data_IF_938395983321
#
_entry.id   IF_938395983321
#
_cell.length_a   1.000
_cell.length_b   1.000
_cell.length_c   1.000
_cell.angle_alpha   90.00
_cell.angle_beta   90.00
_cell.angle_gamma   90.00
#
_symmetry.space_group_name_H-M   'P 1'
#
loop_
_entity.id
_entity.type
_entity.pdbx_description
1 polymer ?
#
# COMPACT_ATOMS: atom_id res chain seq x y z
N UNK A 1 -33.84 22.34 -6.87
CA UNK A 1 -33.98 20.79 -7.52
C UNK A 1 -32.86 20.15 -7.18
N UNK A 2 -33.03 18.62 -6.97
CA UNK A 2 -31.78 18.10 -6.70
C UNK A 2 -30.34 17.96 -7.70
N UNK A 3 -29.58 17.62 -6.88
CA UNK A 3 -28.36 17.79 -7.22
C UNK A 3 -27.51 17.20 -8.41
N UNK A 4 -28.65 16.25 -8.86
CA UNK A 4 -28.24 15.34 -9.85
C UNK A 4 -28.66 16.19 -11.29
N UNK A 5 -30.07 16.61 -11.02
CA UNK A 5 -30.75 17.45 -12.35
C UNK A 5 -29.96 18.41 -12.77
N UNK A 6 -29.11 18.97 -11.67
CA UNK A 6 -28.41 20.10 -12.17
C UNK A 6 -27.14 19.35 -12.89
N UNK A 7 -26.37 18.29 -12.40
CA UNK A 7 -25.42 17.60 -13.06
C UNK A 7 -25.37 17.30 -14.64
N UNK A 8 -26.69 16.83 -14.70
CA UNK A 8 -27.23 16.18 -16.19
C UNK A 8 -27.23 17.53 -16.92
N UNK A 9 -27.96 18.42 -16.80
CA UNK A 9 -28.51 19.89 -17.35
C UNK A 9 -26.89 20.58 -17.93
N UNK A 10 -26.15 20.36 -16.82
CA UNK A 10 -24.97 21.21 -17.22
C UNK A 10 -23.74 20.52 -18.16
N UNK A 11 -23.91 19.27 -18.10
CA UNK A 11 -23.39 18.36 -19.07
C UNK A 11 -23.67 18.77 -20.44
N UNK A 12 -25.52 18.29 -20.29
CA UNK A 12 -25.81 18.50 -21.88
C UNK A 12 -25.37 20.01 -22.14
N UNK A 13 -25.07 20.76 -21.32
CA UNK A 13 -24.96 22.34 -21.83
C UNK A 13 -23.63 22.46 -22.16
N UNK A 14 -22.86 21.69 -22.24
CA UNK A 14 -21.37 21.45 -22.05
C UNK A 14 -20.70 22.52 -21.24
N UNK A 15 -21.67 23.14 -19.87
CA UNK A 15 -21.05 24.08 -18.42
C UNK A 15 -20.16 22.83 -17.79
N UNK A 16 -19.64 23.58 -16.80
CA UNK A 16 -18.64 22.95 -15.81
C UNK A 16 -19.86 22.70 -14.84
N UNK A 17 -19.57 21.25 -14.32
CA UNK A 17 -20.35 20.09 -13.57
C UNK A 17 -20.01 20.53 -11.90
N UNK A 18 -19.13 21.50 -11.78
CA UNK A 18 -18.84 21.99 -10.32
C UNK A 18 -18.98 23.69 -10.36
N UNK A 19 -19.09 24.45 -11.04
CA UNK A 19 -20.29 25.58 -11.15
C UNK A 19 -20.99 26.09 -11.53
N UNK A 20 -21.48 25.76 -13.24
CA UNK A 20 -22.32 25.72 -13.96
C UNK A 20 -22.20 27.31 -14.69
N UNK A 21 -21.00 27.84 -14.30
CA UNK A 21 -21.19 28.84 -14.88
C UNK A 21 -20.24 29.65 -15.97
N UNK A 22 -19.31 28.44 -16.29
CA UNK A 22 -17.88 28.52 -17.37
C UNK A 22 -18.23 27.16 -18.28
N UNK A 23 -17.51 27.14 -19.50
CA UNK A 23 -17.63 26.00 -20.33
C UNK A 23 -16.65 24.87 -19.79
N UNK A 24 -17.03 23.90 -19.37
CA UNK A 24 -16.01 22.31 -19.44
C UNK A 24 -15.01 22.76 -20.40
N UNK A 25 -13.65 22.84 -19.62
CA UNK A 25 -11.92 22.00 -20.64
C UNK A 25 -12.74 21.01 -21.22
N UNK A 26 -11.85 20.81 -22.27
CA UNK A 26 -12.02 19.97 -23.56
C UNK A 26 -11.61 18.15 -22.54
N UNK A 27 -12.25 17.36 -22.91
CA UNK A 27 -12.47 15.99 -22.45
C UNK A 27 -12.57 15.71 -20.84
N UNK A 28 -13.10 16.96 -20.20
CA UNK A 28 -13.62 17.18 -18.79
C UNK A 28 -14.87 17.90 -18.05
N UNK A 29 -15.14 17.78 -16.97
CA UNK A 29 -16.51 17.63 -16.58
C UNK A 29 -16.29 19.43 -16.12
N UNK A 30 -15.32 19.89 -16.04
CA UNK A 30 -15.09 20.94 -14.86
C UNK A 30 -14.07 22.20 -16.03
N UNK A 31 -14.30 23.54 -15.74
CA UNK A 31 -13.74 24.61 -16.26
C UNK A 31 -12.42 24.59 -15.64
N UNK A 32 -11.53 25.46 -16.24
CA UNK A 32 -9.94 25.98 -15.97
C UNK A 32 -10.30 26.52 -14.40
N UNK A 33 -10.70 27.78 -14.18
CA UNK A 33 -10.46 28.01 -12.75
C UNK A 33 -11.09 27.04 -11.37
N UNK A 34 -12.01 26.16 -11.92
CA UNK A 34 -12.57 25.41 -11.01
C UNK A 34 -11.66 24.23 -11.18
N UNK A 35 -10.71 23.77 -11.94
CA UNK A 35 -9.16 22.89 -11.94
C UNK A 35 -8.86 23.56 -11.25
N UNK A 36 -8.15 24.78 -11.51
CA UNK A 36 -7.09 25.70 -10.39
C UNK A 36 -7.40 25.68 -9.22
N UNK A 37 -8.62 26.46 -8.46
CA UNK A 37 -9.36 25.97 -7.22
C UNK A 37 -9.13 24.43 -6.91
N UNK A 38 -9.67 23.22 -7.20
CA UNK A 38 -9.21 22.09 -7.49
C UNK A 38 -7.71 21.88 -6.78
N UNK A 39 -6.62 22.16 -7.71
CA UNK A 39 -5.62 21.94 -7.67
C UNK A 39 -4.86 22.56 -6.45
N UNK A 40 -5.02 24.20 -6.23
CA UNK A 40 -4.83 24.45 -5.09
C UNK A 40 -5.13 23.77 -3.65
N UNK A 41 -6.03 23.68 -4.07
CA UNK A 41 -6.51 22.96 -2.21
C UNK A 41 -5.90 21.64 -2.35
N UNK A 42 -5.82 20.68 -3.33
CA UNK A 42 -4.88 19.38 -3.52
C UNK A 42 -3.70 19.71 -2.81
N UNK A 43 -3.11 20.87 -3.25
CA UNK A 43 -1.76 21.52 -2.79
C UNK A 43 -1.78 21.30 -1.37
N UNK A 44 -2.38 22.16 -0.81
CA UNK A 44 -2.58 22.30 0.40
C UNK A 44 -3.14 21.58 1.69
N UNK A 45 -3.85 20.42 1.13
CA UNK A 45 -3.84 18.91 1.59
C UNK A 45 -2.68 18.33 1.72
N UNK A 46 -2.14 18.17 0.60
CA UNK A 46 -0.72 18.36 0.89
C UNK A 46 0.45 18.97 2.10
N UNK A 47 0.59 20.05 2.32
CA UNK A 47 1.24 20.62 2.81
C UNK A 47 0.45 20.50 5.00
N UNK A 48 -0.54 19.87 4.66
CA UNK A 48 -2.06 19.56 6.11
C UNK A 48 -1.82 17.98 6.08
N UNK A 49 -0.91 17.21 5.16
CA UNK A 49 -0.67 15.40 5.30
C UNK A 49 -1.54 14.67 4.96
N UNK A 50 -2.53 15.17 4.14
CA UNK A 50 -3.89 14.47 4.12
C UNK A 50 -3.70 14.17 2.29
N UNK A 51 -3.61 12.79 2.07
CA UNK A 51 -3.57 12.79 1.08
C UNK A 51 -4.93 12.66 -0.05
N UNK A 52 -5.40 13.09 -1.48
CA UNK A 52 -7.00 12.98 -2.26
C UNK A 52 -7.50 11.99 -1.65
N UNK A 53 -8.84 11.80 -1.94
CA UNK A 53 -9.37 10.73 -1.83
C UNK A 53 -9.28 9.84 -2.76
N UNK A 54 -8.72 9.87 -3.67
CA UNK A 54 -8.31 9.11 -5.23
C UNK A 54 -7.39 9.39 -5.52
N UNK A 55 -6.44 9.06 -6.83
CA UNK A 55 -6.02 9.11 -7.91
C UNK A 55 -5.99 8.11 -9.00
N UNK A 56 -5.89 8.39 -9.90
CA UNK A 56 -5.67 7.67 -11.27
C UNK A 56 -4.52 7.47 -11.13
N UNK A 57 -4.55 5.20 -11.63
CA UNK A 57 -3.60 4.65 -11.65
C UNK A 57 -1.87 5.01 -11.90
N UNK A 58 -2.64 5.62 -13.45
CA UNK A 58 -0.96 6.24 -13.80
C UNK A 58 -0.35 7.51 -13.15
N UNK A 59 -1.35 7.88 -12.40
CA UNK A 59 -0.87 9.12 -11.42
C UNK A 59 -0.02 8.11 -10.17
N UNK A 60 -0.86 7.21 -9.45
CA UNK A 60 -0.31 6.87 -8.60
C UNK A 60 0.86 5.49 -8.58
N UNK A 61 1.25 4.89 -9.59
CA UNK A 61 1.86 4.10 -10.08
C UNK A 61 3.06 4.93 -10.92
N UNK A 62 3.27 6.47 -10.71
CA UNK A 62 4.51 6.95 -11.23
C UNK A 62 5.46 7.25 -10.07
N UNK A 63 6.69 6.87 -10.10
CA UNK A 63 7.46 7.30 -9.02
C UNK A 63 7.66 9.16 -8.86
N UNK A 64 7.64 9.43 -10.28
CA UNK A 64 7.83 10.79 -10.12
C UNK A 64 6.97 11.92 -9.94
N UNK A 65 5.38 11.47 -9.55
CA UNK A 65 4.57 12.26 -9.23
C UNK A 65 3.98 11.71 -7.87
N UNK A 66 3.75 10.53 -7.41
CA UNK A 66 3.62 9.90 -5.83
C UNK A 66 4.48 8.93 -5.52
N UNK A 67 4.98 9.26 -4.00
CA UNK A 67 5.98 8.09 -3.33
C UNK A 67 5.23 7.15 -2.77
N UNK A 68 4.90 6.21 -3.38
CA UNK A 68 4.06 4.53 -2.82
C UNK A 68 5.23 3.86 -2.65
N UNK A 69 4.71 3.55 -1.25
CA UNK A 69 5.48 2.30 -0.23
C UNK A 69 4.68 0.96 -0.75
N UNK A 70 5.47 -0.13 -1.58
CA UNK A 70 5.41 -1.46 -1.16
C UNK A 70 5.36 -2.35 -0.33
N UNK A 71 4.20 -2.36 0.93
CA UNK A 71 4.10 -2.91 2.21
C UNK A 71 4.05 -4.36 2.09
N UNK A 72 4.83 -5.02 2.83
CA UNK A 72 4.78 -6.14 3.52
C UNK A 72 4.90 -6.30 4.81
N UNK A 73 4.71 -7.26 5.83
CA UNK A 73 4.90 -7.23 7.55
C UNK A 73 4.70 -8.96 7.78
N UNK A 74 6.13 -8.95 8.47
CA UNK A 74 6.17 -10.61 9.16
C UNK A 74 5.96 -10.71 10.76
N UNK A 75 4.64 -11.15 11.77
CA UNK A 75 4.43 -11.44 12.65
C UNK A 75 5.11 -12.92 12.94
N UNK A 76 4.35 -13.18 14.26
CA UNK A 76 4.41 -14.18 15.07
C UNK A 76 2.92 -15.14 14.79
N UNK A 77 2.06 -14.15 14.38
CA UNK A 77 0.73 -15.11 13.67
C UNK A 77 -0.09 -13.98 12.96
N UNK A 78 -1.48 -14.66 13.16
CA UNK A 78 -2.43 -13.66 12.36
C UNK A 78 -3.36 -13.05 13.37
N UNK A 79 -3.03 -12.90 14.33
CA UNK A 79 -4.39 -12.29 15.29
C UNK A 79 -3.65 -10.56 16.02
N UNK A 80 -4.07 -9.69 15.47
CA UNK A 80 -3.47 -8.13 15.75
C UNK A 80 -3.50 -8.22 17.65
N UNK A 81 -4.33 -8.74 18.78
CA UNK A 81 -4.61 -8.94 19.91
C UNK A 81 -3.42 -9.81 20.84
N UNK A 82 -3.19 -10.23 19.91
CA UNK A 82 -2.84 -12.03 20.48
C UNK A 82 -1.31 -11.68 20.06
N UNK A 83 -1.31 -11.24 18.41
CA UNK A 83 0.67 -11.41 18.10
C UNK A 83 1.17 -10.39 17.83
N UNK A 84 2.31 -10.31 17.68
CA UNK A 84 3.06 -9.17 17.80
C UNK A 84 4.38 -9.09 16.01
N UNK A 85 4.30 -7.98 15.83
CA UNK A 85 4.61 -7.66 14.48
C UNK A 85 6.15 -7.28 14.86
N UNK A 86 6.71 -8.63 13.21
CA UNK A 86 8.51 -8.73 13.54
C UNK A 86 9.41 -7.60 13.27
N UNK A 87 8.64 -7.57 11.89
CA UNK A 87 9.20 -6.29 10.75
C UNK A 87 8.22 -5.84 9.77
N UNK A 88 8.16 -4.91 8.94
CA UNK A 88 7.28 -4.65 7.92
C UNK A 88 8.65 -4.18 7.13
N UNK A 89 8.83 -4.09 5.84
CA UNK A 89 9.65 -3.40 4.37
C UNK A 89 8.30 -2.95 4.05
N UNK A 90 9.48 -1.73 3.69
CA UNK A 90 8.67 -0.63 2.90
C UNK A 90 9.74 -0.70 1.53
N UNK A 91 9.33 -0.89 0.38
CA UNK A 91 9.96 -0.41 -1.25
C UNK A 91 9.44 0.89 -1.57
N UNK A 92 10.11 1.95 -2.35
CA UNK A 92 9.57 2.88 -2.97
C UNK A 92 9.01 2.30 -4.65
N UNK A 93 7.91 2.04 -4.75
CA UNK A 93 7.74 2.20 -6.21
C UNK A 93 8.34 2.67 -7.02
N UNK A 94 8.83 1.61 -8.66
CA UNK A 94 9.61 2.56 -9.19
C UNK A 94 11.45 3.08 -8.85
N UNK A 95 11.45 3.06 -7.64
CA UNK A 95 12.91 3.74 -6.77
C UNK A 95 13.50 2.53 -6.10
N UNK A 96 14.98 2.49 -5.99
CA UNK A 96 15.99 1.74 -4.82
C UNK A 96 15.52 1.75 -4.15
N UNK A 97 14.80 2.66 -3.27
CA UNK A 97 14.52 2.86 -1.84
C UNK A 97 14.08 1.64 -1.00
N UNK A 98 14.36 1.12 -0.10
CA UNK A 98 13.97 0.31 0.48
C UNK A 98 14.58 0.39 2.15
N UNK A 99 13.18 0.11 2.92
CA UNK A 99 13.51 0.27 4.42
C UNK A 99 12.94 -0.75 5.24
N UNK A 100 13.40 -0.90 5.94
CA UNK A 100 13.71 -2.08 7.01
C UNK A 100 12.99 -1.64 8.29
N UNK A 101 11.73 -1.94 8.54
CA UNK A 101 11.71 -1.14 9.93
C UNK A 101 11.28 -2.73 11.26
N UNK A 102 12.46 -3.10 11.72
CA UNK A 102 12.37 -4.55 12.71
C UNK A 102 12.56 -4.47 14.25
N UNK A 103 11.90 -5.26 14.80
CA UNK A 103 12.11 -5.32 16.47
C UNK A 103 13.77 -5.72 16.93
N UNK A 104 14.51 -5.64 17.66
CA UNK A 104 15.46 -6.44 18.36
C UNK A 104 15.06 -7.52 18.95
N UNK A 105 14.96 -8.93 18.30
CA UNK A 105 14.58 -9.85 18.86
C UNK A 105 15.25 -10.78 20.47
N UNK A 106 16.52 -9.49 20.48
CA UNK A 106 17.03 -9.99 21.64
C UNK A 106 16.68 -9.23 22.89
N UNK A 107 15.68 -8.38 23.04
CA UNK A 107 15.37 -7.46 23.83
C UNK A 107 14.48 -7.98 24.71
N UNK A 108 14.59 -8.31 25.95
CA UNK A 108 13.73 -9.12 26.85
C UNK A 108 12.28 -8.83 26.46
N UNK A 109 11.87 -7.48 26.72
CA UNK A 109 10.66 -7.07 26.51
C UNK A 109 10.40 -6.53 25.18
N UNK A 110 9.97 -7.97 24.04
CA UNK A 110 9.85 -7.53 22.57
C UNK A 110 8.44 -6.69 22.36
N UNK A 111 7.46 -6.64 23.52
CA UNK A 111 6.19 -5.56 23.19
C UNK A 111 6.76 -3.80 23.41
N UNK A 112 7.89 -3.74 24.04
CA UNK A 112 8.34 -2.23 23.94
C UNK A 112 9.22 -2.22 22.71
N UNK A 113 10.03 -3.48 22.25
CA UNK A 113 10.98 -3.32 21.02
C UNK A 113 9.75 -3.16 19.85
N UNK A 114 8.07 -4.00 19.79
CA UNK A 114 7.72 -3.76 18.73
C UNK A 114 7.14 -2.19 18.94
N UNK A 115 6.71 -1.52 19.78
CA UNK A 115 6.24 -0.11 19.94
C UNK A 115 7.31 0.81 19.70
N UNK A 116 7.79 0.61 19.33
CA UNK A 116 9.06 1.45 19.52
C UNK A 116 9.26 1.37 17.95
N UNK A 117 9.76 0.26 17.07
CA UNK A 117 9.55 0.08 15.55
C UNK A 117 8.08 0.95 14.76
N UNK A 118 6.85 0.26 15.54
CA UNK A 118 6.10 0.89 15.25
C UNK A 118 5.52 2.04 15.48
N UNK A 119 6.48 3.24 16.40
CA UNK A 119 6.30 4.87 16.19
C UNK A 119 7.24 5.21 14.96
N UNK A 120 8.60 4.75 14.56
CA UNK A 120 9.03 4.68 13.20
C UNK A 120 8.57 4.72 12.53
N UNK A 121 7.73 3.48 12.24
CA UNK A 121 7.15 2.79 10.92
C UNK A 121 5.93 4.13 11.02
N UNK A 122 5.24 4.38 12.06
CA UNK A 122 4.16 5.49 11.76
C UNK A 122 3.97 6.91 11.33
N UNK A 123 5.39 7.27 11.73
CA UNK A 123 6.14 8.40 11.22
C UNK A 123 6.02 8.39 9.48
N UNK A 124 7.37 7.29 9.25
CA UNK A 124 7.45 7.06 7.77
C UNK A 124 6.02 6.57 7.27
N UNK A 125 5.49 5.99 7.19
CA UNK A 125 3.73 6.21 6.55
C UNK A 125 3.37 7.33 5.80
N UNK A 126 3.30 8.40 6.94
CA UNK A 126 2.58 9.92 7.08
C UNK A 126 3.39 10.29 5.54
N UNK A 127 4.55 9.91 5.76
CA UNK A 127 5.51 10.74 4.26
C UNK A 127 5.07 10.08 2.89
N UNK A 128 3.87 9.13 3.24
CA UNK A 128 3.64 8.36 1.52
C UNK A 128 2.89 8.67 1.13
N UNK A 129 2.74 8.69 -0.03
CA UNK A 129 1.37 9.40 -1.47
C UNK A 129 0.34 8.40 -0.91
N UNK A 130 0.89 6.91 -0.94
CA UNK A 130 -0.13 5.71 -0.79
C UNK A 130 1.09 4.74 -0.48
N UNK A 131 0.04 3.33 -0.56
CA UNK A 131 0.95 2.12 -0.28
C UNK A 131 -0.03 0.97 -1.32
N UNK A 132 1.08 0.11 -1.80
CA UNK A 132 0.94 -1.15 -2.86
C UNK A 132 1.01 -2.18 -1.31
N UNK A 133 0.08 -3.17 -1.64
CA UNK A 133 0.21 -4.58 -0.69
C UNK A 133 -0.46 -5.87 -1.35
N UNK A 134 -0.06 -7.06 -1.07
CA UNK A 134 -0.85 -8.42 -1.15
C UNK A 134 -1.39 -9.05 0.15
N UNK A 135 -2.62 -8.40 -0.33
CA UNK A 135 -3.87 -8.93 1.12
C UNK A 135 -3.46 -7.88 2.00
N UNK A 136 -2.75 -7.11 2.02
CA UNK A 136 -2.81 -5.95 3.30
C UNK A 136 -3.96 -5.40 3.56
N UNK A 137 -4.93 -5.32 2.64
CA UNK A 137 -5.75 -4.50 3.17
C UNK A 137 -6.96 -5.35 4.18
N UNK A 138 -6.62 -6.39 4.12
CA UNK A 138 -7.83 -7.25 5.13
C UNK A 138 -6.75 -7.99 6.19
N UNK A 139 -5.21 -7.81 5.99
CA UNK A 139 -4.21 -8.95 7.40
C UNK A 139 -3.70 -7.37 7.33
N UNK A 140 -2.41 -7.05 6.56
CA UNK A 140 -1.08 -5.63 6.65
C UNK A 140 -1.98 -4.51 7.90
N UNK A 141 -2.49 -3.76 7.04
CA UNK A 141 -3.10 -3.21 7.54
C UNK A 141 -3.84 -3.07 8.46
N UNK A 142 -4.96 -4.01 8.84
CA UNK A 142 -5.84 -4.19 9.92
C UNK A 142 -4.78 -4.44 11.19
N UNK A 143 -3.78 -5.49 10.79
CA UNK A 143 -2.63 -6.28 11.92
C UNK A 143 -1.67 -5.03 12.23
N UNK A 144 -1.16 -4.22 11.94
CA UNK A 144 -0.26 -2.40 12.11
C UNK A 144 -1.45 -1.62 12.78
N UNK A 145 -2.71 -1.61 12.64
CA UNK A 145 -3.75 -1.00 13.39
C UNK A 145 -4.12 -1.38 14.62
N UNK A 146 -4.23 -2.69 14.82
CA UNK A 146 -4.57 -3.19 16.05
C UNK A 146 -3.26 -2.89 17.03
N UNK A 147 -2.11 -3.43 16.55
CA UNK A 147 -0.67 -3.65 17.37
C UNK A 147 -0.54 -1.88 17.44
N UNK A 148 -0.60 -1.15 16.79
CA UNK A 148 -0.36 0.60 17.41
C UNK A 148 -1.58 1.01 18.62
N UNK A 149 -2.39 0.70 18.20
CA UNK A 149 -3.27 1.12 19.12
C UNK A 149 -3.34 -0.12 20.48
N UNK A 150 -2.69 -1.20 21.04
CA UNK A 150 -2.48 -1.61 21.46
C UNK A 150 -1.52 -1.08 22.36
N UNK A 151 -0.60 -0.63 21.66
CA UNK A 151 0.71 0.28 22.20
C UNK A 151 0.36 1.82 22.55
N UNK A 152 -0.73 2.02 22.56
CA UNK A 152 -1.33 3.69 22.44
C UNK A 152 -0.70 4.82 21.24
N UNK A 153 -0.58 4.02 19.84
CA UNK A 153 -0.23 4.58 19.19
C UNK A 153 -0.96 5.10 18.28
N UNK A 154 -1.46 6.61 18.43
CA UNK A 154 -2.53 6.77 16.95
C UNK A 154 -2.01 6.45 15.59
N UNK A 155 -2.93 5.65 14.67
CA UNK A 155 -2.12 4.54 13.84
C UNK A 155 -2.25 5.77 12.53
N UNK A 156 -1.30 5.44 11.49
CA UNK A 156 -1.55 6.32 10.35
C UNK A 156 -3.06 6.60 9.58
N UNK A 157 -3.09 7.42 9.03
CA UNK A 157 -4.12 8.53 8.41
C UNK A 157 -4.63 6.81 7.58
N UNK A 158 -5.91 7.19 7.01
CA UNK A 158 -6.14 6.87 5.57
C UNK A 158 -5.53 6.90 4.38
N UNK A 159 -4.80 5.69 3.72
CA UNK A 159 -3.82 6.51 2.44
C UNK A 159 -4.88 5.66 1.33
N UNK A 160 -4.52 6.00 0.21
CA UNK A 160 -4.94 5.31 -1.08
C UNK A 160 -3.83 4.24 -1.12
N UNK A 161 -4.88 3.62 -1.45
CA UNK A 161 -4.23 1.90 -1.11
C UNK A 161 -4.37 0.74 -2.67
N UNK A 162 -3.27 0.64 -3.09
CA UNK A 162 -3.70 -0.58 -3.90
C UNK A 162 -3.43 -2.22 -3.79
N UNK A 163 -4.33 -2.84 -3.32
CA UNK A 163 -4.20 -4.52 -2.76
C UNK A 163 -4.37 -5.25 -4.00
N UNK A 164 -3.10 -5.36 -4.42
CA UNK A 164 -2.94 -6.39 -5.91
C UNK A 164 -3.53 -8.02 -5.93
N UNK A 165 -3.99 -8.41 -4.87
CA UNK A 165 -4.69 -9.34 -4.34
C UNK A 165 -5.98 -9.64 -4.64
N UNK A 166 -6.61 -8.27 -4.83
CA UNK A 166 -8.08 -7.75 -5.02
C UNK A 166 -7.95 -7.76 -6.74
N UNK A 167 -7.14 -7.07 -7.57
CA UNK A 167 -6.82 -6.97 -8.72
C UNK A 167 -6.77 -9.08 -9.39
N UNK A 168 -5.69 -9.33 -8.91
CA UNK A 168 -5.21 -11.05 -8.91
C UNK A 168 -6.94 -11.60 -9.18
N UNK A 169 -7.48 -11.67 -8.11
CA UNK A 169 -8.61 -12.26 -7.65
C UNK A 169 -9.96 -12.03 -8.61
N UNK A 170 -9.94 -10.74 -9.33
CA UNK A 170 -10.52 -10.24 -10.21
C UNK A 170 -10.51 -10.43 -11.59
N UNK A 171 -9.55 -10.68 -11.59
CA UNK A 171 -8.61 -10.43 -13.38
C UNK A 171 -8.00 -11.77 -14.19
N UNK A 172 -7.73 -12.65 -13.10
CA UNK A 172 -7.14 -13.78 -13.19
C UNK A 172 -7.64 -15.51 -12.41
N UNK A 173 -8.04 -16.30 -13.76
CA UNK A 173 -8.79 -17.44 -12.52
C UNK A 173 -7.49 -18.60 -12.23
N UNK A 174 -6.93 -18.13 -11.18
CA UNK A 174 -6.41 -19.22 -10.77
C UNK A 174 -6.53 -20.71 -9.98
N UNK A 175 -5.90 -21.59 -9.26
CA UNK A 175 -6.29 -22.43 -8.58
C UNK A 175 -5.79 -21.87 -7.53
N UNK A 176 -5.09 -21.12 -7.00
CA UNK A 176 -4.21 -20.27 -5.43
C UNK A 176 -3.88 -18.94 -5.98
N UNK A 177 -4.11 -18.03 -4.83
CA UNK A 177 -3.82 -16.68 -4.82
C UNK A 177 -2.95 -16.34 -4.18
N UNK A 178 -2.23 -17.10 -3.66
CA UNK A 178 -0.79 -16.44 -3.43
C UNK A 178 -0.21 -15.66 -3.81
N UNK A 179 0.45 -14.50 -3.35
CA UNK A 179 1.73 -14.21 -4.47
C UNK A 179 2.82 -15.25 -5.53
N UNK A 180 3.26 -15.69 -4.33
CA UNK A 180 3.89 -17.05 -5.29
C UNK A 180 3.29 -17.71 -6.26
N UNK A 181 2.00 -17.64 -6.33
CA UNK A 181 1.43 -18.60 -7.13
C UNK A 181 1.26 -17.53 -8.55
N UNK A 182 1.14 -16.15 -8.65
CA UNK A 182 1.15 -14.99 -9.62
C UNK A 182 2.50 -15.65 -10.16
N UNK A 183 3.93 -15.26 -9.17
CA UNK A 183 5.29 -15.25 -10.09
C UNK A 183 5.48 -16.47 -10.44
N UNK A 184 5.26 -17.95 -10.15
CA UNK A 184 5.09 -18.91 -11.23
C UNK A 184 4.90 -18.53 -12.31
N UNK A 185 3.10 -18.11 -12.26
CA UNK A 185 2.87 -18.02 -13.67
C UNK A 185 3.40 -17.05 -14.95
N UNK A 186 4.25 -16.01 -13.67
CA UNK A 186 5.02 -15.41 -14.94
C UNK A 186 6.35 -16.07 -15.21
N UNK A 187 6.71 -16.68 -14.18
CA UNK A 187 8.35 -17.78 -14.65
C UNK A 187 7.63 -18.30 -15.81
N UNK A 188 6.81 -19.27 -15.62
CA UNK A 188 5.81 -19.95 -17.01
C UNK A 188 6.28 -19.85 -18.41
N UNK A 189 5.57 -18.22 -18.43
CA UNK A 189 5.55 -17.30 -19.59
C UNK A 189 7.27 -17.14 -19.74
N UNK A 190 7.94 -17.36 -19.58
CA UNK A 190 9.92 -16.72 -19.93
C UNK A 190 9.95 -15.48 -19.38
N UNK A 191 9.65 -15.03 -18.33
CA UNK A 191 9.84 -13.77 -17.57
C UNK A 191 10.74 -13.75 -16.61
N UNK A 192 11.95 -12.99 -16.62
CA UNK A 192 12.74 -13.02 -15.17
C UNK A 192 12.17 -12.25 -14.40
N UNK A 193 11.22 -12.90 -13.56
CA UNK A 193 11.07 -11.97 -11.76
C UNK A 193 12.20 -12.75 -11.09
N UNK A 194 12.23 -12.22 -9.89
CA UNK A 194 12.83 -12.07 -8.61
C UNK A 194 11.99 -13.38 -7.93
N UNK A 195 12.48 -14.82 -7.68
CA UNK A 195 12.39 -15.46 -7.36
C UNK A 195 12.16 -15.40 -5.79
N UNK A 196 11.05 -15.20 -5.01
CA UNK A 196 11.33 -15.04 -3.40
C UNK A 196 11.40 -16.76 -3.05
N UNK A 197 12.44 -16.72 -1.85
CA UNK A 197 12.86 -17.77 -1.50
C UNK A 197 11.71 -18.25 -0.51
N UNK A 198 11.36 -20.15 -0.58
CA UNK A 198 10.73 -20.26 0.94
C UNK A 198 11.73 -20.04 2.33
N UNK A 199 10.91 -19.64 3.30
CA UNK A 199 11.47 -19.40 4.77
C UNK A 199 11.00 -20.23 5.06
N UNK A 200 11.89 -21.87 5.69
CA UNK A 200 11.60 -22.76 6.68
C UNK A 200 10.67 -22.37 7.58
N UNK A 201 9.66 -22.61 7.77
CA UNK A 201 8.67 -22.34 9.19
C UNK A 201 9.88 -23.11 10.51
N UNK A 202 10.47 -24.09 10.49
CA UNK A 202 11.51 -24.07 12.06
C UNK A 202 12.28 -22.81 12.02
N UNK A 203 12.53 -21.41 11.00
CA UNK A 203 12.92 -20.47 11.59
C UNK A 203 12.36 -19.75 12.31
N UNK A 204 10.77 -19.44 12.19
CA UNK A 204 10.11 -18.74 12.72
C UNK A 204 10.07 -19.36 14.65
N UNK A 205 10.11 -20.87 14.18
CA UNK A 205 10.33 -21.18 15.83
C UNK A 205 11.71 -21.09 16.38
N UNK A 206 12.46 -21.00 15.61
CA UNK A 206 14.18 -20.63 15.87
C UNK A 206 13.80 -19.06 16.30
N UNK A 207 13.83 -17.84 15.79
CA UNK A 207 13.75 -16.95 16.11
C UNK A 207 13.01 -16.55 17.55
N UNK A 208 11.86 -17.10 17.34
CA UNK A 208 10.62 -16.78 18.39
C UNK A 208 11.20 -17.07 19.63
N UNK A 209 11.53 -18.76 19.84
CA UNK A 209 11.91 -19.75 21.17
C UNK A 209 12.98 -19.42 21.66
N UNK A 210 14.05 -19.42 20.47
CA UNK A 210 15.87 -19.08 21.22
C UNK A 210 15.87 -18.01 20.64
N UNK A 211 15.05 -16.95 20.51
CA UNK A 211 15.90 -15.35 20.33
C UNK A 211 17.12 -15.31 19.01
N UNK A 212 17.33 -16.59 17.92
CA UNK A 212 18.08 -16.85 17.14
C UNK A 212 17.96 -15.46 16.08
N UNK A 213 19.17 -14.99 16.32
CA UNK A 213 19.70 -13.67 15.46
C UNK A 213 19.68 -14.30 13.95
N UNK A 214 19.80 -15.51 13.59
CA UNK A 214 20.75 -15.93 12.08
C UNK A 214 19.27 -16.15 11.70
N UNK A 215 17.98 -16.78 11.99
CA UNK A 215 16.75 -17.40 11.83
C UNK A 215 15.93 -16.01 11.38
N UNK A 216 16.01 -14.72 12.08
CA UNK A 216 15.39 -13.83 12.45
C UNK A 216 15.80 -13.01 10.99
N UNK A 217 16.82 -13.01 11.02
CA UNK A 217 17.38 -12.13 9.62
C UNK A 217 17.20 -12.96 8.07
N UNK A 218 16.83 -14.03 8.60
CA UNK A 218 16.82 -14.77 7.46
C UNK A 218 15.11 -14.64 7.13
N UNK A 219 14.51 -14.51 7.96
CA UNK A 219 12.53 -13.76 7.80
C UNK A 219 12.73 -12.59 7.35
N UNK A 220 13.60 -11.56 7.95
CA UNK A 220 13.82 -10.28 7.64
C UNK A 220 14.18 -10.47 5.92
N UNK A 221 15.19 -11.16 5.20
CA UNK A 221 15.07 -10.84 3.71
C UNK A 221 14.36 -11.80 3.31
N UNK A 222 13.49 -12.32 3.81
CA UNK A 222 12.35 -13.01 3.06
C UNK A 222 11.14 -11.46 2.95
N UNK A 223 11.49 -11.06 3.54
CA UNK A 223 10.23 -10.04 3.74
C UNK A 223 10.81 -9.02 2.76
N UNK A 224 12.10 -8.59 2.54
CA UNK A 224 12.54 -7.81 1.47
C UNK A 224 12.28 -8.44 0.43
N UNK A 225 12.75 -9.71 -0.08
CA UNK A 225 11.86 -10.15 -1.29
C UNK A 225 11.09 -10.18 -1.62
N UNK A 226 9.78 -9.96 -0.90
CA UNK A 226 8.03 -10.50 -0.61
C UNK A 226 8.02 -8.95 -1.38
N UNK A 227 8.26 -7.92 -1.09
CA UNK A 227 7.93 -6.51 -1.22
C UNK A 227 8.88 -6.26 -3.17
N UNK A 228 10.02 -6.56 -3.12
CA UNK A 228 10.81 -7.19 -4.64
C UNK A 228 9.68 -7.81 -5.66
N UNK A 229 9.33 -8.98 -5.20
CA UNK A 229 8.46 -9.93 -5.83
C UNK A 229 6.94 -8.84 -6.75
N UNK A 230 6.54 -8.17 -5.10
CA UNK A 230 5.31 -7.51 -5.41
C UNK A 230 5.78 -6.30 -6.39
N UNK A 231 6.51 -5.42 -6.52
CA UNK A 231 6.49 -4.54 -7.12
C UNK A 231 6.62 -5.33 -8.78
N UNK A 232 7.69 -6.13 -8.70
CA UNK A 232 7.66 -7.10 -10.31
C UNK A 232 5.96 -7.36 -10.72
N UNK A 233 5.64 -8.24 -9.51
CA UNK A 233 3.52 -8.40 -9.70
C UNK A 233 2.81 -7.06 -9.87
N UNK A 234 3.32 -5.84 -9.51
CA UNK A 234 2.14 -4.52 -9.98
C UNK A 234 2.35 -4.01 -11.19
N UNK A 235 3.78 -4.25 -11.69
CA UNK A 235 4.22 -3.56 -13.00
C UNK A 235 3.67 -4.86 -13.78
N UNK A 236 3.84 -5.94 -13.88
CA UNK A 236 2.92 -7.04 -14.86
C UNK A 236 1.43 -6.82 -14.88
N UNK A 237 0.89 -6.36 -14.20
CA UNK A 237 -0.43 -6.78 -13.65
C UNK A 237 -0.89 -5.04 -14.00
N UNK A 238 -0.05 -4.69 -14.27
CA UNK A 238 -0.55 -2.66 -14.39
C UNK A 238 -1.89 -2.59 -15.15
N UNK A 239 -1.64 -3.33 -16.01
CA UNK A 239 -3.10 -2.99 -16.85
C UNK A 239 -4.34 -3.45 -16.80
N UNK A 240 -4.51 -4.70 -15.46
CA UNK A 240 -5.74 -5.08 -15.01
C UNK A 240 -5.83 -4.19 -13.59
N UNK A 241 -5.47 -3.31 -13.16
CA UNK A 241 -5.11 -2.34 -12.07
C UNK A 241 -6.30 -1.78 -12.61
N UNK A 242 -7.03 -1.29 -11.56
CA UNK A 242 -8.17 -0.20 -11.85
C UNK A 242 -7.80 0.75 -11.74
N UNK A 243 -8.98 1.93 -12.60
CA UNK A 243 -8.07 3.37 -13.02
C UNK A 243 -8.30 4.31 -12.23
N UNK A 244 -8.70 4.39 -10.40
CA UNK A 244 -8.89 4.75 -9.69
C UNK A 244 -8.53 4.18 -8.29
N UNK A 245 -7.18 4.57 -7.93
CA UNK A 245 -6.91 4.13 -6.30
C UNK A 245 -7.66 4.95 -5.16
N UNK A 246 -8.40 4.21 -4.66
CA UNK A 246 -8.90 5.36 -3.48
C UNK A 246 -8.75 5.20 -2.21
N UNK A 247 -8.74 5.84 -1.56
CA UNK A 247 -8.34 5.97 -0.03
C UNK A 247 -8.77 5.18 0.76
N UNK A 248 -8.18 3.90 1.78
CA UNK A 248 -9.14 2.94 2.52
C UNK A 248 -8.26 3.16 3.77
#
# INVERSE_FOLDING_TARGET
MPVEENYQRFREEGLCGSCGSNPAQDGRSKCQKCLEVDSTYRRDFRRQGIAPKSSGKEVFLNPEKTRVGILDIESSGLTGDFDIVFCVTIKIFGKPETRVFKIDIRQLDLLAAERKMLRELNQYLRTLDGIATYYGQRFDVPMLRTRMFSHGITPFPKVRHLDLYFTVKRTLNTSRRRLMNVIELFQQSGEKIPSKGRVEPVLWVRAMMARDQMAFNAIVEHNIEDVLALEAAIIKLQYFVQDKILRQ
#
